data_IF_633211242457
#
_entry.id   IF_633211242457
#
_cell.length_a   1.000
_cell.length_b   1.000
_cell.length_c   1.000
_cell.angle_alpha   90.00
_cell.angle_beta   90.00
_cell.angle_gamma   90.00
#
_symmetry.space_group_name_H-M   'P 1'
#
loop_
_entity.id
_entity.type
_entity.pdbx_description
1 polymer ?
#
# COMPACT_ATOMS: atom_id res chain seq x y z
N UNK A 1 -6.28 -4.98 -28.50
CA UNK A 1 -6.00 -4.63 -27.31
C UNK A 1 -5.10 -4.33 -26.47
N UNK A 2 -4.16 -3.83 -26.51
CA UNK A 2 -3.04 -4.20 -25.70
C UNK A 2 -3.24 -4.70 -24.12
N UNK A 3 -2.81 -5.41 -23.76
CA UNK A 3 -3.24 -5.62 -22.31
C UNK A 3 -2.98 -4.91 -21.22
N UNK A 4 -4.25 -5.00 -20.02
CA UNK A 4 -3.96 -3.81 -19.39
C UNK A 4 -3.17 -4.03 -18.30
N UNK A 5 -2.56 -4.20 -17.95
CA UNK A 5 -1.10 -4.83 -17.29
C UNK A 5 -0.72 -3.15 -16.56
N UNK A 6 -1.21 -3.03 -15.32
CA UNK A 6 -0.37 -2.07 -14.62
C UNK A 6 1.08 -1.76 -14.99
N UNK A 7 1.19 -0.38 -15.68
CA UNK A 7 2.41 0.41 -15.58
C UNK A 7 2.73 0.71 -14.10
N UNK A 8 4.26 0.54 -14.01
CA UNK A 8 5.23 0.28 -13.14
C UNK A 8 5.30 2.23 -12.83
N UNK A 9 5.48 2.54 -11.89
CA UNK A 9 5.56 3.82 -11.59
C UNK A 9 6.78 4.44 -11.52
N UNK A 10 7.65 3.02 -10.97
CA UNK A 10 9.46 2.85 -11.05
C UNK A 10 9.59 0.95 -11.40
N UNK A 11 10.98 1.04 -12.02
CA UNK A 11 11.31 -0.42 -12.82
C UNK A 11 12.81 -0.44 -12.70
N UNK A 12 13.24 -1.07 -11.57
CA UNK A 12 14.52 -1.77 -12.01
C UNK A 12 14.35 -3.24 -12.47
N UNK A 13 14.35 -3.33 -13.58
CA UNK A 13 14.45 -5.04 -13.98
C UNK A 13 15.49 -5.46 -13.23
N UNK A 14 16.89 -5.38 -13.41
CA UNK A 14 18.12 -6.18 -13.21
C UNK A 14 17.92 -6.50 -11.83
N UNK A 15 17.08 -5.91 -11.06
CA UNK A 15 17.00 -6.18 -9.09
C UNK A 15 15.89 -6.54 -9.23
N UNK A 16 15.06 -6.27 -10.23
CA UNK A 16 13.55 -7.01 -9.94
C UNK A 16 12.66 -6.16 -8.62
N UNK A 17 12.94 -4.80 -8.62
CA UNK A 17 12.16 -3.97 -8.04
C UNK A 17 11.72 -2.97 -8.62
N UNK A 18 9.68 -2.55 -8.03
CA UNK A 18 9.28 -1.93 -8.62
C UNK A 18 8.10 -1.51 -7.66
N UNK A 19 7.74 0.09 -8.34
CA UNK A 19 6.93 0.41 -7.43
C UNK A 19 5.58 0.89 -8.38
N UNK A 20 4.08 0.63 -8.05
CA UNK A 20 3.13 0.83 -8.21
C UNK A 20 2.72 1.95 -7.92
N UNK A 21 2.10 2.99 -8.96
CA UNK A 21 1.14 4.27 -7.92
C UNK A 21 -0.27 3.61 -8.72
N UNK A 22 -1.10 3.79 -7.21
CA UNK A 22 -2.41 3.10 -7.34
C UNK A 22 -3.26 2.82 -6.31
N UNK A 23 -4.67 2.57 -5.86
CA UNK A 23 -5.56 2.12 -4.45
C UNK A 23 -4.72 0.65 -4.62
N UNK A 24 -4.39 0.20 -3.15
CA UNK A 24 -3.73 -0.81 -3.27
C UNK A 24 -4.94 -2.08 -3.53
N UNK A 25 -6.18 -1.89 -2.96
CA UNK A 25 -6.49 -3.16 -3.21
C UNK A 25 -7.18 -3.36 -4.43
N UNK A 26 -7.20 -2.33 -4.93
CA UNK A 26 -7.59 -2.61 -6.54
C UNK A 26 -6.59 -3.48 -7.53
N UNK A 27 -4.98 -2.83 -7.20
CA UNK A 27 -4.18 -3.31 -7.83
C UNK A 27 -3.96 -4.94 -7.37
N UNK A 28 -4.08 -5.09 -5.26
CA UNK A 28 -3.61 -6.37 -5.11
C UNK A 28 -4.98 -7.57 -5.68
N UNK A 29 -6.15 -6.92 -6.25
CA UNK A 29 -6.98 -7.95 -6.76
C UNK A 29 -6.65 -8.37 -8.00
N UNK A 30 -5.92 -7.60 -9.18
CA UNK A 30 -4.94 -8.11 -10.50
C UNK A 30 -3.94 -8.39 -10.35
N UNK A 31 -3.21 -9.21 -9.14
CA UNK A 31 -2.09 -9.77 -9.03
C UNK A 31 -2.50 -11.44 -9.00
N UNK A 32 -1.45 -11.95 -9.35
CA UNK A 32 -1.54 -13.62 -9.57
C UNK A 32 -1.43 -13.91 -8.28
N UNK A 33 -2.25 -15.29 -7.85
CA UNK A 33 -2.17 -15.98 -7.02
C UNK A 33 -0.71 -16.18 -6.04
N UNK A 34 -0.70 -16.47 -5.31
CA UNK A 34 0.56 -17.57 -4.68
C UNK A 34 1.87 -17.06 -5.21
N UNK A 35 2.32 -15.81 -5.29
CA UNK A 35 3.30 -15.14 -6.44
C UNK A 35 4.30 -14.47 -5.05
N UNK A 36 3.71 -14.30 -3.96
CA UNK A 36 4.73 -13.40 -2.73
C UNK A 36 5.21 -14.49 -1.62
N UNK A 37 6.66 -14.46 -1.22
CA UNK A 37 7.17 -15.02 -0.68
C UNK A 37 6.83 -14.32 0.71
N UNK A 38 7.11 -13.04 0.75
CA UNK A 38 6.90 -12.24 1.87
C UNK A 38 5.36 -10.97 1.39
N UNK A 39 4.80 -10.55 2.76
CA UNK A 39 3.82 -9.39 2.47
C UNK A 39 4.26 -8.52 3.48
N UNK A 40 5.43 -7.36 3.94
CA UNK A 40 5.18 -6.33 4.72
C UNK A 40 4.02 -5.13 4.57
N UNK A 41 3.11 -4.85 5.60
CA UNK A 41 2.46 -4.10 5.18
C UNK A 41 2.04 -2.83 6.70
N UNK A 42 2.14 -1.68 6.11
CA UNK A 42 2.21 -0.62 7.04
C UNK A 42 0.81 0.05 6.94
N UNK A 43 -0.73 -0.57 7.47
CA UNK A 43 -1.82 0.01 6.49
C UNK A 43 -1.99 1.36 7.40
N UNK A 44 -3.17 2.46 6.78
CA UNK A 44 -3.64 3.12 7.58
C UNK A 44 -4.26 2.91 9.08
N UNK A 45 -3.73 3.70 10.00
CA UNK A 45 -4.18 3.57 11.52
C UNK A 45 -5.52 4.06 11.55
N UNK A 46 -5.83 4.96 11.02
CA UNK A 46 -7.20 5.94 11.00
C UNK A 46 -6.97 6.70 12.00
N UNK A 47 -6.17 7.38 12.24
CA UNK A 47 -5.32 8.72 13.28
C UNK A 47 -5.94 9.70 12.92
N UNK A 48 -6.30 9.99 11.65
CA UNK A 48 -7.12 11.61 11.49
C UNK A 48 -8.31 11.41 11.65
N UNK A 49 -8.90 11.43 12.79
CA UNK A 49 -10.33 11.54 12.82
C UNK A 49 -10.16 12.39 14.70
N UNK A 50 -9.78 13.17 14.29
CA UNK A 50 -9.69 14.61 15.50
C UNK A 50 -8.74 14.01 16.34
N UNK A 51 -7.82 13.21 16.34
CA UNK A 51 -6.60 13.19 17.22
C UNK A 51 -5.55 14.35 17.16
N UNK A 52 -5.04 14.40 18.28
CA UNK A 52 -3.77 14.99 19.06
C UNK A 52 -3.26 14.56 19.26
N UNK A 53 -1.72 14.55 18.45
CA UNK A 53 -0.52 14.33 19.35
C UNK A 53 0.68 15.55 19.52
N UNK A 54 1.47 15.51 20.62
CA UNK A 54 2.17 16.25 20.81
C UNK A 54 3.44 16.67 19.41
N UNK A 55 4.02 17.49 19.16
CA UNK A 55 5.20 17.74 18.50
C UNK A 55 5.64 19.62 19.04
N UNK A 56 7.09 19.49 19.53
CA UNK A 56 7.53 19.65 20.33
C UNK A 56 7.08 20.44 21.81
N UNK A 57 6.93 19.96 22.03
CA UNK A 57 5.62 20.05 23.52
C UNK A 57 4.23 20.88 23.18
N UNK A 58 3.70 21.00 22.35
CA UNK A 58 2.66 21.93 21.66
C UNK A 58 1.54 20.33 21.52
N UNK A 59 0.16 20.57 21.82
CA UNK A 59 -1.13 19.61 21.16
C UNK A 59 -0.86 20.34 19.72
N UNK A 60 -1.06 19.44 18.56
CA UNK A 60 -1.00 19.25 16.98
C UNK A 60 -2.31 19.15 16.76
N UNK A 61 -3.21 18.81 15.83
CA UNK A 61 -3.88 17.78 15.30
C UNK A 61 -3.50 17.15 14.69
N UNK A 62 -3.31 15.41 14.94
CA UNK A 62 -3.42 14.77 13.47
C UNK A 62 -3.93 14.43 12.57
N UNK A 63 -3.26 15.20 11.10
CA UNK A 63 -4.12 14.88 10.09
C UNK A 63 -3.06 14.24 8.46
N UNK A 64 -3.04 12.82 8.80
CA UNK A 64 -2.19 12.40 8.03
C UNK A 64 -2.58 12.04 6.66
N UNK A 65 -4.16 12.62 5.98
CA UNK A 65 -4.36 12.48 4.99
C UNK A 65 -5.80 12.15 4.69
N UNK A 66 -6.18 12.28 3.38
CA UNK A 66 -7.53 11.75 3.46
C UNK A 66 -7.74 10.52 3.48
N UNK A 67 -6.85 9.62 2.98
CA UNK A 67 -6.57 7.84 3.05
C UNK A 67 -6.29 7.47 4.52
N UNK A 68 -6.38 7.99 5.74
CA UNK A 68 -6.47 8.05 7.08
C UNK A 68 -7.49 8.29 7.94
N UNK A 69 -8.46 8.24 7.20
CA UNK A 69 -10.17 8.61 8.03
C UNK A 69 -11.24 7.31 7.61
N UNK A 70 -11.33 6.92 8.52
CA UNK A 70 -12.57 6.43 8.88
C UNK A 70 -13.60 6.69 9.31
N UNK A 71 -14.99 6.56 9.72
CA UNK A 71 -16.42 7.01 10.07
C UNK A 71 -16.50 6.25 11.19
N UNK A 72 -16.36 4.56 10.92
CA UNK A 72 -16.90 3.75 12.31
C UNK A 72 -15.69 2.44 12.49
N UNK A 73 -15.88 2.09 13.52
CA UNK A 73 -14.25 0.76 13.33
C UNK A 73 -15.51 -0.42 12.11
N UNK A 74 -16.38 -0.54 12.19
CA UNK A 74 -16.90 -1.69 11.30
C UNK A 74 -16.02 -1.21 9.54
N UNK A 75 -16.24 0.04 9.56
CA UNK A 75 -15.18 0.40 8.16
C UNK A 75 -13.84 0.27 7.88
N UNK A 76 -13.50 0.49 9.28
CA UNK A 76 -11.87 -0.58 9.18
C UNK A 76 -11.87 -1.38 9.23
N UNK A 77 -12.69 -2.45 9.72
CA UNK A 77 -12.70 -4.08 9.91
C UNK A 77 -12.91 -4.68 8.76
N UNK A 78 -14.08 -3.84 7.87
CA UNK A 78 -14.01 -4.63 6.67
C UNK A 78 -13.15 -4.08 6.04
N UNK A 79 -12.19 -2.82 5.74
CA UNK A 79 -10.86 -2.72 4.46
C UNK A 79 -10.00 -3.78 5.37
N UNK A 80 -10.16 -4.16 6.51
CA UNK A 80 -9.13 -4.85 6.79
C UNK A 80 -8.96 -6.67 6.81
N UNK A 81 -10.42 -6.82 6.59
CA UNK A 81 -10.92 -7.91 6.00
C UNK A 81 -10.76 -7.71 4.87
N UNK A 82 -10.70 -6.97 3.42
CA UNK A 82 -10.58 -7.00 2.55
C UNK A 82 -8.89 -7.15 2.18
N UNK A 83 -8.31 -6.19 2.61
CA UNK A 83 -6.78 -5.92 1.65
C UNK A 83 -6.30 -7.12 2.45
N UNK A 84 -6.48 -8.00 3.62
CA UNK A 84 -5.76 -9.53 4.02
C UNK A 84 -6.14 -10.30 3.03
N UNK A 85 -7.61 -10.31 2.85
CA UNK A 85 -8.19 -11.42 2.11
C UNK A 85 -7.12 -11.54 1.16
N UNK A 86 -6.91 -10.53 -0.01
CA UNK A 86 -6.20 -10.45 -0.85
C UNK A 86 -4.95 -10.67 -0.77
N UNK A 87 -3.98 -10.09 0.69
CA UNK A 87 -2.47 -10.43 0.75
C UNK A 87 -2.36 -12.15 0.99
N UNK A 88 -3.44 -12.84 1.61
CA UNK A 88 -3.79 -13.81 1.96
C UNK A 88 -3.15 -15.04 0.51
N UNK A 89 -4.55 -14.47 0.19
CA UNK A 89 -4.14 -14.84 -2.12
C UNK A 89 -3.39 -15.03 -2.30
N UNK A 90 -2.38 -13.84 -2.57
CA UNK A 90 -1.16 -13.70 -3.13
C UNK A 90 -0.13 -14.24 -2.11
N UNK A 91 0.34 -14.40 -1.13
CA UNK A 91 1.23 -15.03 -0.38
C UNK A 91 1.03 -16.48 -1.06
N UNK A 92 2.58 -17.23 -1.67
CA UNK A 92 2.85 -18.56 -1.46
C UNK A 92 2.15 -18.97 -0.24
N UNK A 93 2.22 -20.85 -0.82
CA UNK A 93 2.15 -21.53 0.65
C UNK A 93 2.70 -21.63 1.96
N UNK A 94 3.66 -21.65 1.58
CA UNK A 94 5.03 -21.18 2.83
C UNK A 94 5.50 -19.44 2.96
N UNK A 95 4.48 -19.01 2.48
CA UNK A 95 4.20 -17.14 2.65
C UNK A 95 4.06 -17.04 4.02
N UNK A 96 4.59 -15.58 4.70
CA UNK A 96 4.21 -14.64 5.57
C UNK A 96 4.04 -13.71 5.62
N UNK A 97 3.11 -13.22 6.29
CA UNK A 97 2.65 -11.70 6.23
C UNK A 97 3.42 -10.73 7.78
N UNK A 98 3.88 -9.71 7.71
CA UNK A 98 3.98 -8.65 8.73
C UNK A 98 2.88 -7.46 8.48
N UNK A 99 2.71 -7.34 10.22
CA UNK A 99 1.79 -6.17 9.97
C UNK A 99 1.94 -4.89 11.44
N UNK A 100 2.33 -4.07 11.18
CA UNK A 100 2.17 -2.70 11.66
C UNK A 100 0.92 -1.86 12.04
N UNK A 101 0.97 -1.55 13.66
CA UNK A 101 -0.22 -1.01 14.01
C UNK A 101 -0.31 -0.73 15.64
N UNK A 102 -1.35 0.52 15.60
CA UNK A 102 -1.42 0.77 16.98
C UNK A 102 -2.76 0.70 17.77
N UNK A 103 -3.03 0.83 18.93
CA UNK A 103 -4.16 0.35 19.58
C UNK A 103 -5.64 0.78 18.64
N UNK A 104 -5.46 1.64 17.72
CA UNK A 104 -6.49 1.92 17.29
C UNK A 104 -6.67 1.06 16.17
N UNK A 105 -6.08 -0.27 15.64
CA UNK A 105 -6.02 -0.89 14.12
C UNK A 105 -5.94 -2.08 14.17
N UNK A 106 -4.86 -2.51 15.11
CA UNK A 106 -3.97 -3.99 15.78
C UNK A 106 -4.99 -4.70 15.72
N UNK A 107 -5.80 -4.63 16.65
CA UNK A 107 -6.48 -5.59 16.98
C UNK A 107 -7.86 -5.94 16.00
N UNK A 108 -8.34 -5.04 15.34
CA UNK A 108 -8.89 -5.45 14.08
C UNK A 108 -8.52 -6.23 13.23
N UNK A 109 -6.84 -5.85 12.71
CA UNK A 109 -6.28 -6.81 11.76
C UNK A 109 -6.08 -8.18 12.50
N UNK A 110 -5.84 -8.10 13.60
CA UNK A 110 -5.06 -9.46 14.30
C UNK A 110 -6.41 -10.36 14.05
N UNK A 111 -7.71 -9.63 14.67
CA UNK A 111 -8.99 -10.55 14.54
C UNK A 111 -9.53 -11.04 13.01
N UNK A 112 -9.03 -9.97 12.46
CA UNK A 112 -9.41 -10.29 10.61
C UNK A 112 -8.39 -11.45 9.95
N UNK A 113 -7.19 -11.07 10.43
CA UNK A 113 -5.84 -12.58 10.31
C UNK A 113 -6.64 -13.96 11.00
N UNK A 114 -6.95 -13.99 11.79
CA UNK A 114 -7.66 -15.14 12.56
C UNK A 114 -8.46 -15.73 11.53
N UNK A 115 -10.07 -14.53 11.16
CA UNK A 115 -11.20 -14.97 10.82
C UNK A 115 -10.58 -15.66 9.39
N UNK A 116 -9.56 -14.71 8.87
CA UNK A 116 -9.14 -15.59 7.17
C UNK A 116 -8.35 -16.44 7.36
N UNK A 117 -8.02 -17.05 8.56
CA UNK A 117 -7.68 -18.70 8.69
C UNK A 117 -5.83 -18.12 8.62
N UNK A 118 -5.02 -16.90 8.61
CA UNK A 118 -3.76 -16.94 9.05
C UNK A 118 -3.17 -17.86 10.41
N UNK A 119 -2.02 -17.92 10.52
CA UNK A 119 -1.63 -18.89 11.27
C UNK A 119 -0.83 -17.61 12.45
N UNK A 120 -1.12 -16.91 13.33
CA UNK A 120 -0.54 -15.60 13.73
C UNK A 120 0.55 -16.40 14.55
N UNK A 121 1.87 -15.94 14.59
CA UNK A 121 3.41 -16.59 15.02
C UNK A 121 3.80 -16.18 16.61
N UNK A 122 3.86 -14.92 15.95
CA UNK A 122 4.06 -13.70 17.65
C UNK A 122 3.30 -12.70 16.75
N UNK A 123 2.83 -11.94 17.98
CA UNK A 123 2.82 -9.76 18.79
C UNK A 123 4.24 -9.64 18.52
N UNK A 124 4.53 -8.39 18.02
CA UNK A 124 6.22 -8.20 18.99
C UNK A 124 5.65 -6.75 19.34
N UNK A 125 5.72 -6.51 20.09
CA UNK A 125 6.09 -5.17 20.83
C UNK A 125 7.07 -4.27 20.15
N UNK A 126 7.30 -3.56 19.28
CA UNK A 126 8.47 -2.00 19.27
C UNK A 126 8.59 -1.21 20.19
N UNK A 127 9.09 -1.51 20.82
CA UNK A 127 9.40 -0.04 21.62
C UNK A 127 10.26 1.04 21.25
N UNK A 128 9.61 2.25 21.27
CA UNK A 128 9.89 3.52 20.98
C UNK A 128 10.91 4.32 21.95
N UNK A 129 12.36 4.29 22.29
CA UNK A 129 13.05 4.79 23.70
C UNK A 129 12.55 6.42 24.05
N UNK A 130 12.11 7.28 22.80
CA UNK A 130 11.74 8.10 23.28
C UNK A 130 10.10 8.68 22.31
N UNK A 131 9.39 7.89 23.00
CA UNK A 131 7.94 8.26 22.65
C UNK A 131 7.67 10.02 23.23
N UNK A 132 6.78 10.66 22.69
CA UNK A 132 6.00 11.63 22.82
C UNK A 132 5.57 11.55 23.90
N UNK A 133 5.27 12.74 24.90
CA UNK A 133 4.65 12.25 26.24
C UNK A 133 3.30 12.39 25.94
N UNK A 134 2.58 11.97 27.05
CA UNK A 134 1.09 12.19 27.53
C UNK A 134 0.67 13.57 27.96
N UNK A 135 0.19 14.42 27.16
CA UNK A 135 0.31 15.60 27.61
C UNK A 135 -1.38 16.17 28.01
N UNK A 136 -1.81 14.20 28.30
CA UNK A 136 -3.24 14.62 28.70
C UNK A 136 -3.45 14.13 30.15
N UNK A 137 -1.93 13.24 30.48
CA UNK A 137 -1.39 12.71 31.67
C UNK A 137 -2.96 11.84 32.68
N UNK A 138 -3.51 11.56 31.75
CA UNK A 138 -4.72 10.75 31.96
C UNK A 138 -4.65 8.93 31.60
N UNK A 139 -3.59 8.72 30.91
CA UNK A 139 -3.30 7.43 30.89
C UNK A 139 -1.70 7.18 30.46
N UNK A 140 -1.26 5.84 30.11
CA UNK A 140 0.14 5.86 30.22
C UNK A 140 0.25 5.81 28.83
N UNK A 141 1.52 6.72 28.55
CA UNK A 141 2.65 7.40 27.51
C UNK A 141 2.46 6.28 26.92
N UNK A 142 2.15 6.21 25.40
CA UNK A 142 1.99 4.87 24.16
C UNK A 142 3.46 4.81 23.52
N UNK A 143 4.43 3.73 24.56
CA UNK A 143 5.84 3.85 23.95
C UNK A 143 6.46 2.80 23.19
N UNK A 144 5.27 2.03 22.59
CA UNK A 144 4.97 0.88 21.70
C UNK A 144 3.87 0.59 20.54
N UNK A 145 4.34 0.09 19.33
CA UNK A 145 3.35 -0.26 18.07
C UNK A 145 3.82 -1.79 18.67
N UNK A 146 2.47 -2.20 17.80
CA UNK A 146 2.34 -3.71 17.84
C UNK A 146 2.99 -4.29 16.57
N UNK A 147 3.43 -5.16 16.21
CA UNK A 147 3.85 -5.81 15.22
C UNK A 147 3.14 -7.62 15.16
N UNK A 148 2.47 -7.70 14.30
CA UNK A 148 1.99 -9.29 13.81
C UNK A 148 2.61 -9.97 12.61
N UNK A 149 2.91 -11.03 13.34
CA UNK A 149 3.69 -11.80 11.95
C UNK A 149 2.47 -13.22 12.34
N UNK A 150 2.42 -13.69 10.96
CA UNK A 150 1.37 -14.18 10.51
C UNK A 150 1.98 -15.29 9.69
N UNK A 151 1.85 -16.86 9.23
CA UNK A 151 1.84 -17.07 8.13
C UNK A 151 0.65 -17.77 7.55
N UNK A 152 0.71 -17.91 6.08
CA UNK A 152 -0.66 -17.98 5.34
C UNK A 152 -1.78 -19.16 5.68
N UNK A 153 -0.64 -20.24 6.01
CA UNK A 153 -1.43 -21.87 6.33
C UNK A 153 -1.17 -22.31 7.63
N UNK A 154 -2.09 -22.64 8.41
CA UNK A 154 -2.08 -22.99 9.82
C UNK A 154 -1.20 -24.33 9.91
N UNK A 155 -1.22 -25.29 8.96
CA UNK A 155 -0.86 -26.53 8.48
C UNK A 155 1.12 -26.18 8.16
N UNK A 156 1.15 -25.21 7.24
CA UNK A 156 2.25 -24.94 6.60
C UNK A 156 3.31 -24.52 7.16
N UNK A 157 4.77 -24.76 6.32
CA UNK A 157 5.90 -23.63 6.40
C UNK A 157 5.91 -22.84 6.63
N UNK A 158 6.65 -22.07 7.25
CA UNK A 158 7.24 -20.72 6.55
C UNK A 158 8.65 -20.35 6.73
N UNK A 159 9.38 -19.57 6.08
CA UNK A 159 11.01 -19.29 6.31
C UNK A 159 10.86 -18.24 7.59
N UNK A 160 12.46 -18.58 8.53
CA UNK A 160 12.58 -18.04 10.05
C UNK A 160 13.86 -18.46 9.92
N UNK A 161 14.76 -17.76 9.34
CA UNK A 161 16.36 -17.29 9.64
C UNK A 161 16.91 -17.13 10.94
N UNK A 162 16.34 -18.40 12.23
CA UNK A 162 16.64 -18.58 13.43
C UNK A 162 17.95 -18.65 13.53
N UNK A 163 19.26 -18.74 13.35
CA UNK A 163 20.17 -18.73 13.44
C UNK A 163 21.42 -17.37 13.22
N UNK A 164 20.36 -16.84 11.90
CA UNK A 164 20.76 -15.35 11.84
C UNK A 164 20.25 -14.32 12.87
N UNK A 165 19.11 -14.66 13.29
CA UNK A 165 18.33 -13.81 14.28
C UNK A 165 18.86 -13.99 15.55
N UNK A 166 19.72 -15.10 15.94
CA UNK A 166 20.41 -15.41 16.93
C UNK A 166 21.80 -14.97 16.93
N UNK A 167 22.51 -14.60 15.55
CA UNK A 167 23.93 -14.21 15.87
C UNK A 167 23.54 -12.54 15.82
N UNK A 168 22.24 -12.15 15.34
CA UNK A 168 22.46 -10.39 15.32
C UNK A 168 21.96 -10.11 17.09
N UNK A 169 21.02 -11.40 17.83
CA UNK A 169 21.04 -11.29 19.53
C UNK A 169 21.82 -11.46 20.53
N UNK A 170 23.40 -11.69 19.97
CA UNK A 170 24.40 -11.98 20.70
C UNK A 170 24.47 -13.69 21.05
N UNK A 171 24.09 -14.15 19.80
CA UNK A 171 24.26 -15.39 19.65
C UNK A 171 23.05 -16.31 20.77
N UNK A 172 21.94 -15.38 21.24
CA UNK A 172 20.56 -15.69 22.24
C UNK A 172 19.74 -15.28 21.08
N UNK A 173 18.54 -16.16 21.95
CA UNK A 173 17.46 -16.16 21.27
C UNK A 173 16.78 -14.97 21.21
N UNK A 174 16.38 -14.80 19.85
CA UNK A 174 15.63 -12.94 20.46
C UNK A 174 14.28 -13.33 20.28
N UNK A 175 13.45 -12.42 21.58
CA UNK A 175 12.24 -12.19 21.74
C UNK A 175 11.53 -11.09 20.87
N UNK A 176 10.45 -11.24 21.61
CA UNK A 176 9.33 -10.74 20.74
C UNK A 176 9.32 -8.96 21.43
N UNK A 177 10.12 -8.78 21.99
CA UNK A 177 10.74 -7.01 22.05
C UNK A 177 11.28 -6.57 21.79
N UNK A 178 11.22 -5.56 20.51
CA UNK A 178 12.15 -5.04 20.00
C UNK A 178 12.20 -3.53 19.80
N UNK A 179 13.66 -3.14 20.51
CA UNK A 179 14.42 -1.89 20.86
C UNK A 179 14.47 -1.60 19.31
N UNK A 180 13.65 -0.46 18.51
CA UNK A 180 14.27 -0.22 17.57
C UNK A 180 14.09 1.45 17.49
N UNK A 181 15.10 2.10 17.86
CA UNK A 181 14.76 3.58 16.88
C UNK A 181 14.08 3.85 16.27
N UNK A 182 13.22 5.25 16.31
CA UNK A 182 13.13 5.96 14.70
C UNK A 182 13.77 6.17 14.30
N UNK A 183 13.11 6.63 12.38
CA UNK A 183 13.90 7.07 11.30
C UNK A 183 15.07 7.90 11.72
N UNK A 184 16.35 7.59 11.15
CA UNK A 184 17.53 8.59 11.73
C UNK A 184 16.98 9.61 10.34
N UNK A 185 17.55 10.80 10.86
CA UNK A 185 17.66 11.93 9.80
C UNK A 185 18.35 11.52 8.35
N UNK A 186 19.26 10.60 8.18
CA UNK A 186 19.83 10.32 7.06
C UNK A 186 18.99 9.67 6.43
N UNK A 187 18.04 8.57 6.92
CA UNK A 187 17.01 7.82 5.97
C UNK A 187 15.77 9.16 5.41
N UNK A 188 15.48 10.51 6.25
CA UNK A 188 14.77 11.27 5.47
C UNK A 188 15.50 12.28 4.92
N UNK A 189 16.56 12.17 4.13
CA UNK A 189 17.08 13.38 3.35
C UNK A 189 16.28 13.71 2.10
N UNK A 190 15.62 12.39 1.57
CA UNK A 190 15.04 12.95 0.11
C UNK A 190 13.56 13.51 0.88
N UNK A 191 12.75 13.46 1.58
CA UNK A 191 11.96 13.99 2.12
C UNK A 191 11.07 13.80 3.17
N UNK A 192 9.92 13.66 3.87
CA UNK A 192 9.16 13.15 4.88
C UNK A 192 8.03 12.62 4.80
N UNK A 193 8.10 11.53 5.25
CA UNK A 193 6.84 10.76 5.37
C UNK A 193 6.39 10.71 6.39
N UNK A 194 5.17 11.31 7.04
CA UNK A 194 4.78 11.84 8.42
C UNK A 194 4.84 10.24 9.41
N UNK A 195 5.13 9.06 8.38
CA UNK A 195 5.06 7.68 9.63
C UNK A 195 5.79 6.40 8.99
N UNK A 196 7.10 7.27 7.82
CA UNK A 196 7.72 6.49 7.55
C UNK A 196 8.88 5.05 9.16
N UNK A 197 8.84 4.02 8.60
CA UNK A 197 9.41 2.91 9.53
C UNK A 197 10.86 2.96 9.47
N UNK A 198 11.79 2.73 10.23
CA UNK A 198 12.88 2.70 10.54
C UNK A 198 13.76 1.58 9.54
N UNK A 199 14.74 1.62 8.81
CA UNK A 199 15.34 0.82 7.83
C UNK A 199 15.87 -0.52 9.08
N UNK A 200 16.50 -0.42 10.08
CA UNK A 200 17.06 -1.39 11.09
C UNK A 200 15.50 -2.03 11.28
N UNK A 201 14.54 -2.01 11.37
CA UNK A 201 12.78 -2.93 11.48
C UNK A 201 12.69 -3.58 9.99
N UNK A 202 12.65 -2.86 9.11
CA UNK A 202 12.46 -4.00 8.00
C UNK A 202 13.80 -4.63 7.50
N UNK A 203 15.14 -4.46 7.79
CA UNK A 203 16.18 -4.84 7.61
C UNK A 203 16.10 -6.31 8.74
N UNK A 204 15.61 -6.05 9.75
CA UNK A 204 15.15 -7.46 10.24
C UNK A 204 14.09 -8.48 10.19
N UNK A 205 13.28 -7.92 9.51
CA UNK A 205 12.12 -8.19 9.21
C UNK A 205 12.01 -9.40 8.33
N UNK A 206 13.16 -8.38 6.77
CA UNK A 206 13.34 -9.12 5.68
C UNK A 206 14.47 -10.26 5.97
N UNK A 207 15.55 -10.34 6.62
CA UNK A 207 16.41 -11.16 7.34
C UNK A 207 16.10 -12.15 7.85
N UNK A 208 14.84 -12.06 8.72
CA UNK A 208 14.11 -13.30 9.44
C UNK A 208 13.16 -13.79 8.62
N UNK A 209 12.66 -13.50 8.05
CA UNK A 209 11.28 -14.41 7.09
C UNK A 209 11.73 -14.60 5.56
N UNK A 210 12.85 -14.00 5.01
CA UNK A 210 13.20 -14.19 3.39
C UNK A 210 14.50 -14.66 3.51
N UNK A 211 14.39 -15.51 1.97
CA UNK A 211 15.96 -16.20 1.50
C UNK A 211 16.49 -15.01 0.58
N UNK A 212 17.61 -15.13 0.14
CA UNK A 212 18.24 -14.19 -1.41
C UNK A 212 16.88 -14.75 -2.75
N UNK A 213 16.79 -13.47 -3.56
CA UNK A 213 16.23 -13.06 -4.70
C UNK A 213 14.04 -13.58 -3.96
N UNK A 214 13.78 -13.78 -2.66
CA UNK A 214 12.69 -13.88 -2.62
C UNK A 214 11.78 -12.50 -2.67
N UNK A 215 10.70 -12.89 -3.64
CA UNK A 215 9.87 -11.89 -3.85
C UNK A 215 8.86 -11.48 -2.67
N UNK A 216 9.26 -9.69 -2.08
CA UNK A 216 8.37 -9.02 -1.59
C UNK A 216 7.27 -8.44 -1.51
N UNK A 217 6.12 -8.40 -1.20
CA UNK A 217 4.95 -7.14 -1.50
C UNK A 217 5.36 -6.29 -0.23
N UNK A 218 4.95 -4.88 -0.85
CA UNK A 218 4.52 -3.73 0.45
C UNK A 218 3.56 -2.87 -0.52
N UNK A 219 1.89 -3.39 0.25
CA UNK A 219 1.03 -2.76 -0.34
C UNK A 219 0.46 -1.23 0.05
N UNK A 220 1.62 -0.86 1.32
CA UNK A 220 0.87 0.81 1.29
C UNK A 220 2.75 1.22 1.78
N UNK A 221 3.25 1.09 0.79
CA UNK A 221 5.22 1.28 0.82
C UNK A 221 5.50 2.86 1.43
N UNK A 222 4.66 3.76 0.86
CA UNK A 222 4.78 5.13 1.69
C UNK A 222 6.34 5.72 0.99
N UNK A 223 6.86 5.83 1.64
CA UNK A 223 8.73 6.24 1.39
C UNK A 223 9.58 5.29 1.14
N UNK A 224 9.27 3.88 0.83
CA UNK A 224 9.33 2.49 -0.19
C UNK A 224 10.83 2.18 1.29
N UNK A 225 10.62 2.17 2.32
CA UNK A 225 11.71 1.37 3.49
C UNK A 225 11.70 0.47 2.98
N UNK A 226 10.42 -0.49 2.77
CA UNK A 226 10.66 -1.89 2.78
C UNK A 226 11.60 -2.14 1.45
N UNK A 227 11.14 -1.39 0.34
CA UNK A 227 12.48 -1.60 -1.00
C UNK A 227 13.96 -1.36 -0.75
N UNK A 228 14.12 -0.36 0.07
CA UNK A 228 15.14 -0.31 0.67
C UNK A 228 15.98 -1.47 1.27
N UNK A 229 15.54 -1.91 2.09
CA UNK A 229 15.83 -3.08 2.61
C UNK A 229 15.99 -4.41 2.11
N UNK A 230 14.91 -4.50 1.04
CA UNK A 230 14.85 -5.44 -0.26
C UNK A 230 16.36 -5.24 -1.19
N UNK A 231 16.42 -4.38 -1.34
CA UNK A 231 17.59 -3.41 -2.43
C UNK A 231 18.75 -4.16 -1.87
N UNK A 232 18.66 -4.08 -0.31
CA UNK A 232 20.44 -3.78 0.42
C UNK A 232 20.62 -5.49 0.52
N UNK A 233 19.31 -6.21 0.95
CA UNK A 233 19.49 -7.28 1.14
C UNK A 233 19.70 -8.20 0.23
N UNK A 234 19.38 -8.14 -1.90
CA UNK A 234 19.18 -8.94 -2.25
C UNK A 234 18.10 -9.45 -2.72
N UNK A 235 16.97 -9.06 -2.46
CA UNK A 235 15.37 -9.35 -2.24
C UNK A 235 14.89 -8.48 -3.71
N UNK A 236 13.52 -9.61 -4.46
CA UNK A 236 12.90 -8.36 -5.09
C UNK A 236 11.85 -7.80 -4.01
N UNK A 237 11.28 -6.96 -4.76
CA UNK A 237 10.39 -5.95 -4.58
C UNK A 237 9.14 -5.50 -5.29
N UNK A 238 8.40 -5.34 -4.59
CA UNK A 238 6.76 -4.64 -5.23
C UNK A 238 6.37 -3.62 -4.17
N UNK A 239 6.04 -2.73 -4.52
CA UNK A 239 5.45 -1.56 -3.41
C UNK A 239 4.32 -0.79 -4.09
N UNK A 240 3.42 -0.45 -3.46
CA UNK A 240 2.32 -0.25 -3.97
C UNK A 240 2.16 1.37 -2.82
N UNK A 241 1.94 2.42 -3.50
CA UNK A 241 1.07 3.50 -2.42
C UNK A 241 0.23 4.43 -3.81
N UNK A 242 -0.44 5.15 -3.09
CA UNK A 242 -1.53 5.86 -3.81
C UNK A 242 -0.94 7.64 -3.96
N UNK A 243 0.01 7.94 -3.47
CA UNK A 243 0.72 9.17 -2.86
C UNK A 243 2.01 9.28 -3.88
N UNK A 244 1.73 9.91 -5.31
CA UNK A 244 2.72 10.15 -6.18
C UNK A 244 4.56 10.52 -5.54
N UNK A 245 3.89 12.05 -4.75
CA UNK A 245 4.99 12.51 -3.93
C UNK A 245 6.00 11.38 -2.84
N UNK A 246 5.19 10.14 -1.73
CA UNK A 246 6.24 9.45 -1.84
C UNK A 246 6.30 8.15 -2.45
N UNK A 247 6.04 8.19 -3.68
CA UNK A 247 6.67 7.27 -4.42
C UNK A 247 8.02 7.93 -4.79
N UNK A 248 8.54 9.35 -5.09
CA UNK A 248 9.00 9.61 -5.52
C UNK A 248 10.23 10.10 -4.43
N UNK A 249 9.93 9.76 -3.27
CA UNK A 249 10.79 9.44 -2.02
C UNK A 249 11.51 8.94 -2.67
N UNK A 250 10.63 7.55 -2.39
CA UNK A 250 10.67 6.18 -2.82
C UNK A 250 12.25 5.71 -3.47
N UNK A 251 11.66 6.24 -4.85
CA UNK A 251 12.78 6.33 -5.81
C UNK A 251 13.91 6.67 -5.34
N UNK A 252 14.31 8.00 -4.50
CA UNK A 252 15.34 8.55 -4.62
C UNK A 252 16.09 7.80 -3.12
N UNK A 253 15.53 7.10 -2.50
CA UNK A 253 15.79 6.26 -1.41
C UNK A 253 16.59 4.89 -2.33
N UNK A 254 15.52 4.54 -2.87
CA UNK A 254 16.10 3.49 -3.56
C UNK A 254 17.55 3.20 -4.63
N UNK A 255 17.60 4.59 -5.23
CA UNK A 255 18.56 4.61 -6.14
C UNK A 255 19.50 5.16 -5.69
N UNK A 256 19.60 5.98 -4.37
CA UNK A 256 20.48 6.05 -3.06
C UNK A 256 21.73 4.70 -3.03
N UNK A 257 20.48 3.70 -2.10
CA UNK A 257 20.91 2.35 -1.69
C UNK A 257 21.48 1.65 -2.91
N UNK A 258 21.17 1.74 -4.45
CA UNK A 258 21.67 1.14 -5.26
C UNK A 258 23.10 1.17 -5.74
N UNK A 259 23.34 2.73 -5.37
CA UNK A 259 24.35 3.19 -6.11
C UNK A 259 25.45 3.32 -4.86
N UNK A 260 24.95 3.42 -3.35
CA UNK A 260 26.02 3.30 -2.54
C UNK A 260 26.75 1.50 -2.18
N UNK A 261 25.54 0.73 -2.53
CA UNK A 261 25.93 -0.79 -2.75
C UNK A 261 27.02 -1.07 -3.63
N UNK A 262 28.25 -1.38 -2.87
CA UNK A 262 29.19 -2.43 -3.83
C UNK A 262 28.58 -3.61 -3.88
N UNK A 263 27.37 -4.02 -4.62
CA UNK A 263 27.21 -5.48 -4.94
C UNK A 263 26.74 -5.67 -6.37
N UNK A 264 27.68 -5.67 -7.07
CA UNK A 264 27.70 -6.78 -8.41
C UNK A 264 26.80 -7.99 -7.87
N UNK A 265 25.45 -7.95 -7.82
CA UNK A 265 24.20 -9.11 -7.81
C UNK A 265 23.57 -9.02 -8.83
N UNK A 266 24.86 -9.21 -10.36
CA UNK A 266 24.02 -10.02 -11.66
C UNK A 266 23.06 -11.16 -11.22
N UNK A 267 21.89 -10.10 -11.22
CA UNK A 267 20.70 -11.22 -11.45
C UNK A 267 20.81 -11.86 -12.85
N UNK A 268 21.40 -12.78 -13.20
CA UNK A 268 20.39 -13.31 -14.43
C UNK A 268 19.82 -12.97 -14.83
N UNK A 269 19.28 -12.09 -15.79
CA UNK A 269 17.90 -11.80 -15.84
C UNK A 269 16.43 -12.77 -15.96
N UNK A 270 16.02 -12.72 -14.80
CA UNK A 270 14.97 -13.49 -14.70
C UNK A 270 13.92 -12.95 -15.27
N UNK A 271 13.54 -13.97 -16.32
CA UNK A 271 12.23 -13.31 -17.35
C UNK A 271 11.15 -12.92 -16.05
N UNK A 272 10.86 -11.15 -16.14
CA UNK A 272 9.90 -10.84 -15.72
C UNK A 272 8.60 -11.60 -15.89
N UNK A 273 8.23 -12.38 -15.22
CA UNK A 273 7.01 -12.63 -14.93
C UNK A 273 6.31 -12.01 -14.59
N UNK A 274 5.03 -11.92 -15.01
CA UNK A 274 4.02 -10.85 -14.99
C UNK A 274 3.38 -10.91 -13.90
N UNK A 275 3.79 -10.27 -12.95
CA UNK A 275 2.74 -10.19 -11.21
C UNK A 275 1.68 -10.26 -11.69
N UNK A 276 1.17 -9.77 -12.93
CA UNK A 276 -0.24 -9.35 -12.82
C UNK A 276 -1.57 -10.44 -14.11
N UNK A 277 -2.10 -10.68 -12.95
CA UNK A 277 -2.98 -11.59 -14.09
C UNK A 277 -3.56 -10.80 -15.74
N UNK A 278 -3.11 -11.43 -16.57
CA UNK A 278 -3.51 -11.31 -17.75
C UNK A 278 -5.01 -11.21 -17.90
N UNK A 279 -5.62 -9.87 -18.26
CA UNK A 279 -7.07 -9.95 -18.00
C UNK A 279 -7.62 -11.37 -19.06
N UNK A 280 -8.19 -12.48 -18.08
CA UNK A 280 -9.02 -13.42 -18.74
C UNK A 280 -10.44 -12.51 -19.10
N UNK A 281 -10.65 -12.96 -20.51
CA UNK A 281 -11.75 -12.18 -21.01
C UNK A 281 -12.86 -12.94 -20.04
N UNK A 282 -13.47 -12.67 -18.85
CA UNK A 282 -14.62 -12.79 -18.33
C UNK A 282 -15.76 -12.28 -18.78
N UNK A 283 -16.59 -12.49 -19.67
CA UNK A 283 -17.53 -12.33 -20.03
C UNK A 283 -18.29 -11.91 -19.02
N UNK A 284 -18.02 -11.64 -17.59
CA UNK A 284 -18.69 -11.73 -16.56
C UNK A 284 -18.62 -10.68 -15.70
N UNK A 285 -18.50 -9.31 -16.00
CA UNK A 285 -18.20 -8.07 -14.96
C UNK A 285 -17.59 -6.83 -16.07
N UNK A 286 -18.52 -6.37 -17.25
CA UNK A 286 -18.39 -5.17 -18.02
C UNK A 286 -18.87 -3.97 -17.14
N UNK A 287 -18.51 -4.07 -15.24
CA UNK A 287 -19.37 -2.77 -14.63
C UNK A 287 -18.47 -1.93 -15.51
N UNK A 288 -18.62 -0.84 -15.96
CA UNK A 288 -18.22 0.57 -16.14
C UNK A 288 -17.15 1.00 -15.63
N UNK A 289 -15.75 1.73 -15.48
CA UNK A 289 -15.40 2.22 -14.74
C UNK A 289 -16.19 3.55 -13.89
N UNK A 290 -15.70 3.86 -12.94
CA UNK A 290 -16.22 5.15 -12.06
C UNK A 290 -15.94 6.34 -12.89
N UNK A 291 -15.05 6.44 -13.99
CA UNK A 291 -14.81 7.90 -15.00
C UNK A 291 -16.23 7.42 -15.83
N UNK A 292 -15.95 6.17 -16.39
CA UNK A 292 -17.20 5.96 -17.55
C UNK A 292 -18.69 5.81 -17.15
N UNK A 293 -19.22 5.26 -15.36
CA UNK A 293 -20.45 6.00 -15.39
C UNK A 293 -20.45 6.94 -14.52
N UNK A 294 -19.65 8.11 -14.74
CA UNK A 294 -19.53 9.58 -14.50
C UNK A 294 -19.66 10.13 -16.02
N UNK A 295 -19.47 9.68 -16.96
CA UNK A 295 -19.15 10.31 -18.16
C UNK A 295 -20.81 9.80 -18.91
N UNK A 296 -21.12 8.75 -18.55
CA UNK A 296 -22.87 8.62 -19.02
C UNK A 296 -23.46 9.54 -18.67
N UNK A 297 -23.55 9.66 -17.03
CA UNK A 297 -24.23 10.41 -16.25
C UNK A 297 -24.26 11.98 -16.80
N UNK A 298 -22.89 12.29 -17.31
CA UNK A 298 -22.78 14.04 -17.94
C UNK A 298 -23.13 13.54 -19.03
N UNK A 299 -23.39 12.80 -20.07
CA UNK A 299 -23.27 12.72 -21.13
C UNK A 299 -25.18 12.41 -21.61
N UNK A 300 -25.67 12.27 -20.01
CA UNK A 300 -27.43 12.43 -20.22
C UNK A 300 -27.62 13.76 -19.80
N UNK A 301 -26.86 14.63 -19.28
CA UNK A 301 -27.07 15.80 -18.38
C UNK A 301 -26.61 16.34 -19.98
N UNK A 302 -26.32 16.17 -21.07
CA UNK A 302 -26.00 17.43 -22.10
C UNK A 302 -24.30 18.19 -22.37
N UNK A 303 -23.77 16.68 -21.57
CA UNK A 303 -22.08 17.08 -21.51
C UNK A 303 -21.78 18.15 -20.04
N UNK A 304 -22.70 18.67 -19.35
CA UNK A 304 -22.40 19.60 -18.42
C UNK A 304 -23.07 19.31 -16.92
N UNK A 305 -22.74 19.07 -16.02
CA UNK A 305 -23.62 18.81 -14.43
C UNK A 305 -23.00 19.51 -13.58
N UNK A 306 -24.17 19.51 -12.39
CA UNK A 306 -23.60 19.36 -11.06
C UNK A 306 -23.51 18.23 -10.33
N UNK A 307 -22.20 18.23 -9.56
CA UNK A 307 -22.35 16.87 -8.81
C UNK A 307 -23.38 16.13 -7.93
N UNK A 308 -24.04 17.18 -7.85
CA UNK A 308 -25.34 16.64 -6.77
C UNK A 308 -26.14 15.93 -8.20
N UNK A 309 -26.28 16.73 -9.35
CA UNK A 309 -27.22 15.58 -10.67
C UNK A 309 -26.37 14.53 -11.11
N UNK A 310 -25.28 14.85 -11.28
CA UNK A 310 -24.49 13.36 -11.31
C UNK A 310 -24.51 12.19 -10.04
N UNK A 311 -24.53 12.82 -8.98
CA UNK A 311 -24.75 11.75 -8.25
C UNK A 311 -26.15 10.86 -7.89
N UNK A 312 -27.45 11.37 -8.42
CA UNK A 312 -28.76 11.39 -8.70
C UNK A 312 -28.71 10.30 -9.74
N UNK A 313 -27.82 10.64 -11.03
CA UNK A 313 -27.32 9.40 -12.15
C UNK A 313 -27.44 8.34 -11.42
N UNK A 314 -25.88 8.41 -11.05
CA UNK A 314 -25.38 7.06 -10.67
C UNK A 314 -24.93 6.50 -9.82
N UNK A 315 -26.65 6.58 -8.63
CA UNK A 315 -26.72 6.54 -7.73
C UNK A 315 -27.49 5.04 -8.15
N UNK A 316 -28.06 5.44 -9.30
CA UNK A 316 -29.10 4.17 -9.92
C UNK A 316 -28.27 3.02 -10.26
N UNK A 317 -26.93 3.28 -10.63
CA UNK A 317 -26.14 2.36 -10.95
C UNK A 317 -25.95 1.23 -10.19
N UNK A 318 -26.26 -0.21 -10.35
CA UNK A 318 -25.26 -1.55 -9.57
C UNK A 318 -24.38 -1.03 -9.09
N UNK A 319 -23.44 -0.57 -9.29
CA UNK A 319 -22.04 -0.76 -8.27
C UNK A 319 -21.83 0.20 -7.02
N UNK A 320 -23.07 1.10 -7.26
CA UNK A 320 -23.19 1.60 -6.06
C UNK A 320 -23.37 0.99 -5.17
N UNK A 321 -24.52 0.03 -5.17
CA UNK A 321 -25.00 -1.01 -3.84
C UNK A 321 -24.11 -1.59 -3.62
N UNK A 322 -22.58 -1.97 -4.18
CA UNK A 322 -21.16 -2.37 -3.45
C UNK A 322 -20.37 -1.27 -3.45
N UNK A 323 -20.47 -0.54 -3.06
CA UNK A 323 -19.45 0.76 -2.87
C UNK A 323 -20.33 1.88 -1.94
N UNK A 324 -20.56 1.74 -0.84
CA UNK A 324 -20.90 2.56 0.58
C UNK A 324 -20.35 3.81 0.36
N UNK A 325 -19.39 4.22 -0.27
CA UNK A 325 -18.42 5.25 -0.39
C UNK A 325 -18.85 5.96 -1.78
N UNK A 326 -19.41 5.44 -2.87
CA UNK A 326 -19.38 5.81 -4.16
C UNK A 326 -19.50 7.57 -4.76
N UNK A 327 -20.78 7.88 -3.25
CA UNK A 327 -20.53 9.55 -3.61
C UNK A 327 -19.15 10.00 -3.23
N UNK A 328 -18.38 9.45 -2.47
CA UNK A 328 -17.14 10.64 -2.22
C UNK A 328 -15.96 9.90 -3.73
N UNK A 329 -16.27 8.85 -4.00
CA UNK A 329 -15.52 8.23 -5.46
C UNK A 329 -15.68 9.25 -6.41
N UNK A 330 -17.40 9.18 -6.74
CA UNK A 330 -17.68 10.00 -7.95
C UNK A 330 -16.75 11.49 -7.58
N UNK A 331 -17.13 12.52 -6.73
CA UNK A 331 -16.28 13.77 -6.09
C UNK A 331 -14.73 13.92 -6.53
N UNK A 332 -14.25 12.45 -6.31
CA UNK A 332 -12.48 11.96 -6.53
C UNK A 332 -12.63 12.20 -7.98
N UNK A 333 -13.54 11.25 -8.62
CA UNK A 333 -12.79 10.98 -10.23
C UNK A 333 -13.21 12.05 -10.84
N UNK A 334 -15.07 12.86 -10.67
CA UNK A 334 -14.49 14.32 -11.76
C UNK A 334 -13.66 15.62 -10.64
N UNK A 335 -12.92 15.20 -10.01
CA UNK A 335 -11.72 16.13 -9.89
C UNK A 335 -10.55 15.56 -10.46
N UNK A 336 -9.80 14.29 -10.56
CA UNK A 336 -8.94 13.78 -10.80
C UNK A 336 -8.63 13.28 -11.94
N UNK A 337 -9.95 12.59 -12.21
CA UNK A 337 -9.45 12.39 -14.18
C UNK A 337 -9.51 13.23 -15.31
N UNK A 338 -8.83 12.79 -16.09
CA UNK A 338 -8.20 13.55 -16.88
C UNK A 338 -9.81 13.94 -17.91
N UNK A 339 -10.26 13.39 -17.78
CA UNK A 339 -11.38 13.15 -18.50
C UNK A 339 -12.70 14.42 -18.17
N UNK A 340 -12.07 15.20 -17.26
CA UNK A 340 -13.04 15.89 -16.43
C UNK A 340 -12.54 17.64 -16.52
N UNK A 341 -13.44 18.40 -16.44
CA UNK A 341 -13.07 19.37 -16.38
C UNK A 341 -14.11 20.83 -15.38
N UNK A 342 -13.32 21.35 -13.83
CA UNK A 342 -14.27 21.86 -13.29
C UNK A 342 -14.82 23.48 -13.88
N UNK A 343 -15.90 23.65 -14.37
CA UNK A 343 -16.30 24.99 -14.88
C UNK A 343 -16.95 25.53 -14.08
N UNK A 344 -17.01 25.56 -12.65
CA UNK A 344 -17.43 26.47 -11.63
C UNK A 344 -17.61 25.77 -10.49
N UNK A 345 -17.68 26.19 -9.31
CA UNK A 345 -18.08 25.80 -8.07
C UNK A 345 -19.01 24.62 -8.04
N UNK A 346 -18.53 23.51 -7.72
CA UNK A 346 -19.22 22.17 -7.85
C UNK A 346 -19.74 21.40 -9.41
N UNK A 347 -19.59 22.01 -10.29
CA UNK A 347 -20.03 21.74 -11.78
C UNK A 347 -18.88 21.46 -12.40
N UNK A 348 -18.99 20.38 -13.80
CA UNK A 348 -18.18 19.50 -13.94
C UNK A 348 -18.30 19.37 -15.79
N UNK A 349 -17.62 19.09 -16.52
CA UNK A 349 -17.80 18.64 -18.04
C UNK A 349 -16.75 17.85 -18.43
N UNK A 350 -17.48 17.19 -19.32
CA UNK A 350 -16.45 16.17 -20.14
C UNK A 350 -15.85 17.11 -21.02
N UNK A 351 -14.32 16.81 -21.07
CA UNK A 351 -13.30 17.16 -21.99
C UNK A 351 -13.52 16.65 -23.37
N UNK A 352 -13.96 17.33 -24.21
CA UNK A 352 -13.61 16.59 -25.84
C UNK A 352 -12.64 16.05 -25.93
N UNK A 353 -12.19 14.51 -26.31
CA UNK A 353 -10.59 14.99 -26.54
C UNK A 353 -11.40 14.61 -28.04
N UNK A 354 -10.35 15.49 -28.84
CA UNK A 354 -10.51 15.83 -30.68
C UNK A 354 -10.24 13.98 -30.93
N UNK A 355 -10.87 13.52 -31.99
CA UNK A 355 -10.51 12.32 -32.63
C UNK A 355 -9.72 12.29 -33.01
N UNK A 356 -8.17 11.27 -33.35
CA UNK A 356 -7.41 11.54 -34.07
C UNK A 356 -7.41 11.89 -35.52
N UNK A 357 -6.99 12.95 -36.05
CA UNK A 357 -6.68 13.17 -37.28
C UNK A 357 -6.10 12.46 -37.81
N UNK A 358 -6.98 11.47 -38.83
CA UNK A 358 -6.31 10.31 -39.90
C UNK A 358 -5.48 11.13 -40.54
N UNK A 359 -4.25 10.37 -40.04
CA UNK A 359 -2.94 10.54 -41.52
C UNK A 359 -3.45 10.77 -43.00
N UNK A 360 -3.46 11.85 -43.79
CA UNK A 360 -3.96 11.08 -45.32
C UNK A 360 -2.70 10.52 -45.93
N UNK A 361 -2.62 9.27 -46.43
CA UNK A 361 -2.04 8.64 -46.78
C UNK A 361 -1.26 9.06 -47.71
N UNK A 362 0.44 8.82 -47.71
CA UNK A 362 0.96 8.97 -48.76
C UNK A 362 0.75 8.31 -50.31
N UNK A 363 0.67 8.89 -51.11
CA UNK A 363 0.30 7.96 -53.05
C UNK A 363 2.06 8.56 -53.36
N UNK A 364 2.32 7.57 -53.72
CA UNK A 364 3.60 7.60 -55.00
C UNK A 364 4.53 7.23 -54.00
#
# INVERSE_FOLDING_TARGET
MPHDTPEPFFEDAARGLRLYRGDALELLKRAKDAHFDLIFADPPYFLSNDGITCHAGRMVSVNKGVWDKASTFEEIHRFNLAWLGECRRLLKPNGSIWVTGTAHNIYSVGFAMQTLGFKILNDIAWYKVNPPPNLSCRYFTHATETIIWARRDPKGRHTFNYEEMKRENRNRQMQSLWQIKPPAPREKRYGKHPTQKPEALLDRIIRASTNAHDLVLDPFCGSGTTGVACARLGRRFVGIDLVASYLNIAIARLEDEINSGQMELTFDAISVETIWIASLHDEASSFPTWAEIVSTALKELGGEGRLKDINRLVEKNPRTRKNITWASTIRRVVRQSARFESVGRGRYRLRYEPLHARTPGLQL
#
